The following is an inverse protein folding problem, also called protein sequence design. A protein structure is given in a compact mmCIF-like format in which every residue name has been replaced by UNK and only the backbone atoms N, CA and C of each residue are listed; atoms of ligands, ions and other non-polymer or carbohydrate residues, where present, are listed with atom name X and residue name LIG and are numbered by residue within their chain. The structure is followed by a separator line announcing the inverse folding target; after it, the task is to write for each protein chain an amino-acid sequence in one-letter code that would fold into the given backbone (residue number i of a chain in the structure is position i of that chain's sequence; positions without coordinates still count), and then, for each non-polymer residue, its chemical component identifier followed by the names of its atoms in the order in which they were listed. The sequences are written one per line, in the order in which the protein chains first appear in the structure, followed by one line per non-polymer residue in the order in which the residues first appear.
data_IF_322245330395
#
_entry.id   IF_322245330395
#
_cell.length_a   1.000
_cell.length_b   1.000
_cell.length_c   1.000
_cell.angle_alpha   90.00
_cell.angle_beta   90.00
_cell.angle_gamma   90.00
#
_symmetry.space_group_name_H-M   'P 1'
#
loop_
_entity.id
_entity.type
_entity.pdbx_description
1 polymer ?
#
# COMPACT_ATOMS: atom_id res chain seq x y z
N UNK A 1 -12.41 -0.23 19.29
CA UNK A 1 -11.20 -1.21 19.53
C UNK A 1 -11.05 -2.49 20.18
N UNK A 2 -12.10 -2.71 21.45
CA UNK A 2 -11.95 -4.15 21.78
C UNK A 2 -12.92 -5.41 20.66
N UNK A 3 -13.67 -5.05 19.96
CA UNK A 3 -14.55 -5.61 19.27
C UNK A 3 -13.66 -6.44 18.03
N UNK A 4 -13.37 -5.66 17.33
CA UNK A 4 -12.12 -5.83 16.57
C UNK A 4 -11.03 -7.04 16.46
N UNK A 5 -10.42 -7.10 17.61
CA UNK A 5 -9.26 -7.59 18.00
C UNK A 5 -10.14 -9.22 18.26
N UNK A 6 -11.37 -9.29 18.92
CA UNK A 6 -12.32 -10.30 18.94
C UNK A 6 -12.36 -11.09 17.73
N UNK A 7 -12.80 -10.30 17.00
CA UNK A 7 -13.38 -10.73 15.47
C UNK A 7 -12.14 -11.33 14.96
N UNK A 8 -11.13 -11.07 14.77
CA UNK A 8 -9.77 -11.15 14.73
C UNK A 8 -9.19 -12.57 15.04
N UNK A 9 -9.24 -12.79 16.14
CA UNK A 9 -8.82 -14.12 16.97
C UNK A 9 -9.78 -15.25 16.19
N UNK A 10 -11.34 -14.85 16.45
CA UNK A 10 -12.04 -15.92 15.92
C UNK A 10 -11.66 -16.47 14.49
N UNK A 11 -11.38 -15.64 13.30
CA UNK A 11 -11.16 -15.66 12.15
C UNK A 11 -9.82 -16.54 12.16
N UNK A 12 -9.20 -16.07 12.68
CA UNK A 12 -7.68 -16.85 13.28
C UNK A 12 -7.71 -18.01 13.79
N UNK A 13 -8.47 -18.71 14.93
CA UNK A 13 -8.69 -19.73 15.37
C UNK A 13 -9.84 -20.54 14.08
N UNK A 14 -10.46 -20.11 13.27
CA UNK A 14 -11.08 -20.91 12.51
C UNK A 14 -10.49 -21.42 11.71
N UNK A 15 -9.55 -20.31 10.94
CA UNK A 15 -8.64 -20.60 10.01
C UNK A 15 -7.62 -21.53 10.22
N UNK A 16 -7.08 -21.51 11.74
CA UNK A 16 -6.28 -22.74 11.89
C UNK A 16 -6.87 -24.09 12.02
N UNK A 17 -7.72 -23.99 12.20
CA UNK A 17 -8.47 -25.46 12.26
C UNK A 17 -9.01 -26.34 11.08
N UNK A 18 -8.71 -25.36 10.18
CA UNK A 18 -8.81 -25.86 8.58
C UNK A 18 -7.44 -27.49 8.03
N UNK A 19 -8.06 -27.92 7.15
CA UNK A 19 -6.71 -29.05 6.85
C UNK A 19 -5.56 -28.58 6.07
N UNK A 20 -5.00 -28.56 6.31
CA UNK A 20 -3.29 -28.18 5.40
C UNK A 20 -3.95 -27.60 4.21
N UNK A 21 -4.53 -28.46 3.46
CA UNK A 21 -4.66 -28.39 1.74
C UNK A 21 -5.57 -26.78 1.66
N UNK A 22 -6.98 -26.90 2.94
CA UNK A 22 -7.81 -25.80 2.44
C UNK A 22 -6.59 -24.20 3.05
N UNK A 23 -5.72 -24.53 4.17
CA UNK A 23 -4.81 -23.36 4.38
C UNK A 23 -4.36 -22.76 3.24
N UNK A 24 -3.84 -24.03 2.75
CA UNK A 24 -3.13 -23.46 1.24
C UNK A 24 -3.62 -22.80 0.55
N UNK A 25 -4.89 -23.56 -0.06
CA UNK A 25 -5.94 -22.75 -0.99
C UNK A 25 -6.09 -21.29 -0.75
N UNK A 26 -6.86 -21.31 0.68
CA UNK A 26 -6.77 -19.98 1.26
C UNK A 26 -5.80 -18.55 1.17
N UNK A 27 -5.14 -19.32 1.51
CA UNK A 27 -3.79 -18.14 1.50
C UNK A 27 -3.28 -17.91 -0.01
N UNK A 28 -3.13 -19.28 -0.64
CA UNK A 28 -2.55 -18.53 -2.11
C UNK A 28 -3.83 -17.64 -2.87
N UNK A 29 -4.86 -18.04 -2.32
CA UNK A 29 -6.10 -17.50 -3.36
C UNK A 29 -5.94 -15.81 -2.86
N UNK A 30 -6.42 -15.44 -1.61
CA UNK A 30 -6.03 -14.47 -0.86
C UNK A 30 -5.13 -13.42 -1.07
N UNK A 31 -3.95 -14.21 -1.07
CA UNK A 31 -2.42 -13.36 -1.45
C UNK A 31 -2.46 -12.92 -2.79
N UNK A 32 -3.27 -13.56 -3.76
CA UNK A 32 -3.39 -13.02 -5.41
C UNK A 32 -4.32 -11.58 -4.93
N UNK A 33 -4.85 -12.00 -4.43
CA UNK A 33 -6.38 -10.82 -4.49
C UNK A 33 -6.05 -9.83 -3.69
N UNK A 34 -5.31 -9.87 -2.76
CA UNK A 34 -4.76 -8.80 -1.89
C UNK A 34 -3.74 -8.51 -2.38
N UNK A 35 -2.83 -8.96 -3.07
CA UNK A 35 -1.60 -8.53 -3.69
C UNK A 35 -1.87 -7.45 -5.54
N UNK A 36 -2.97 -7.65 -5.67
CA UNK A 36 -4.09 -7.07 -6.82
C UNK A 36 -4.34 -5.79 -6.15
N UNK A 37 -4.91 -5.74 -4.95
CA UNK A 37 -5.63 -4.48 -4.35
C UNK A 37 -4.22 -3.62 -4.42
N UNK A 38 -3.37 -4.01 -3.67
CA UNK A 38 -1.91 -3.24 -3.27
C UNK A 38 -1.32 -2.97 -4.06
N UNK A 39 -1.41 -3.43 -5.56
CA UNK A 39 -0.78 -2.98 -6.43
C UNK A 39 -1.52 -2.10 -7.57
N UNK A 40 -2.79 -1.90 -7.45
CA UNK A 40 -3.87 -0.68 -7.56
C UNK A 40 -3.49 0.41 -7.13
N UNK A 41 -3.44 0.03 -5.54
CA UNK A 41 -3.37 1.26 -4.94
C UNK A 41 -1.70 2.03 -4.85
N UNK A 42 -0.65 1.02 -5.31
CA UNK A 42 0.63 2.08 -5.42
C UNK A 42 0.77 2.57 -6.37
N UNK A 43 0.36 1.90 -7.76
CA UNK A 43 -0.01 2.81 -9.00
C UNK A 43 -0.52 4.09 -8.42
N UNK A 44 -1.55 4.08 -8.61
CA UNK A 44 -2.55 4.73 -8.05
C UNK A 44 -1.67 6.25 -7.10
N UNK A 45 -1.38 5.89 -6.20
CA UNK A 45 -0.42 6.45 -5.50
C UNK A 45 0.75 7.19 -6.51
N UNK A 46 1.42 6.56 -7.01
CA UNK A 46 2.47 7.09 -7.48
C UNK A 46 1.52 7.61 -8.62
N UNK A 47 0.98 7.24 -9.33
CA UNK A 47 0.41 8.55 -10.19
C UNK A 47 -0.12 9.67 -10.01
N UNK A 48 -0.86 10.20 -8.46
CA UNK A 48 -0.59 11.18 -8.02
C UNK A 48 0.54 12.09 -7.48
N UNK A 49 1.42 11.27 -7.13
CA UNK A 49 3.40 12.02 -6.88
C UNK A 49 3.41 12.72 -8.56
N UNK A 50 3.44 11.54 -9.18
CA UNK A 50 3.61 11.96 -10.64
C UNK A 50 3.00 13.50 -11.18
N UNK A 51 1.73 13.22 -11.05
CA UNK A 51 0.95 14.20 -11.65
C UNK A 51 1.59 15.92 -11.08
N UNK A 52 1.37 15.83 -9.44
CA UNK A 52 1.88 16.80 -8.49
C UNK A 52 3.42 16.99 -9.02
N UNK A 53 4.62 16.56 -9.29
CA UNK A 53 5.39 16.73 -10.24
C UNK A 53 5.76 17.20 -11.47
N UNK A 54 4.43 16.21 -11.99
CA UNK A 54 4.63 17.40 -13.58
C UNK A 54 3.90 18.88 -13.90
N UNK A 55 2.75 18.82 -12.48
CA UNK A 55 1.91 20.57 -12.21
C UNK A 55 2.96 21.71 -11.99
N UNK A 56 4.00 20.68 -11.17
CA UNK A 56 4.87 22.01 -10.98
C UNK A 56 6.08 22.09 -10.98
N UNK A 57 6.93 21.11 -12.06
CA UNK A 57 7.92 21.06 -12.52
C UNK A 57 9.18 20.80 -11.35
N UNK A 58 8.34 20.04 -10.64
CA UNK A 58 10.06 19.68 -9.41
C UNK A 58 9.72 18.32 -9.42
N UNK A 59 10.55 17.52 -7.97
CA UNK A 59 10.73 16.21 -8.06
C UNK A 59 10.49 16.65 -5.90
N UNK A 60 9.33 15.44 -5.59
CA UNK A 60 9.03 15.68 -4.51
C UNK A 60 9.72 15.85 -3.44
N UNK A 61 11.13 14.78 -3.69
CA UNK A 61 13.04 14.44 -2.53
C UNK A 61 13.47 15.81 -2.73
N UNK A 62 13.07 16.96 -3.74
CA UNK A 62 13.88 18.20 -3.68
C UNK A 62 13.02 19.35 -2.59
N UNK A 63 11.75 18.90 -2.77
CA UNK A 63 10.78 19.95 -1.96
C UNK A 63 10.76 19.23 -0.67
N UNK A 64 11.13 18.27 -0.32
CA UNK A 64 11.71 17.91 1.32
C UNK A 64 12.22 17.94 2.01
N UNK A 65 13.14 18.08 0.81
CA UNK A 65 14.29 18.91 1.15
C UNK A 65 14.82 20.32 1.35
N UNK A 66 14.17 21.20 0.13
CA UNK A 66 14.50 22.49 0.70
C UNK A 66 13.55 23.48 0.93
N UNK A 67 12.08 22.84 1.92
CA UNK A 67 10.69 22.88 1.56
C UNK A 67 10.16 23.90 0.25
N UNK A 68 9.15 24.05 0.26
CA UNK A 68 8.28 24.67 -0.36
C UNK A 68 9.52 25.93 -1.04
N UNK A 69 8.89 26.65 -2.10
CA UNK A 69 9.28 27.95 -2.82
C UNK A 69 8.53 28.96 -1.99
N UNK A 70 9.38 29.92 -1.75
CA UNK A 70 8.95 31.36 -0.96
C UNK A 70 7.72 31.89 -1.67
N UNK A 71 7.35 31.75 -3.34
CA UNK A 71 6.23 32.27 -4.19
C UNK A 71 5.40 31.15 -3.64
N UNK A 72 5.45 30.24 -3.21
CA UNK A 72 4.46 29.29 -3.10
C UNK A 72 2.85 29.21 -2.64
N UNK A 73 2.28 29.59 -3.82
CA UNK A 73 0.77 29.91 -3.35
C UNK A 73 0.03 28.84 -2.66
N UNK A 74 -0.97 29.09 -2.05
CA UNK A 74 -1.95 27.72 -1.39
C UNK A 74 -1.97 27.18 -1.86
N UNK A 75 -2.55 27.04 -3.12
CA UNK A 75 -3.02 25.88 -4.11
C UNK A 75 -1.78 24.35 -3.84
N UNK A 76 -0.47 25.25 -3.91
CA UNK A 76 0.96 24.42 -3.91
C UNK A 76 0.84 23.83 -2.82
N UNK A 77 0.90 24.28 -1.14
CA UNK A 77 1.06 23.89 -0.14
C UNK A 77 -0.25 22.79 -0.08
N UNK A 78 -0.92 22.96 -0.29
CA UNK A 78 -2.33 22.10 -0.32
C UNK A 78 -2.24 20.69 -0.79
N UNK A 79 -1.88 20.80 -2.01
CA UNK A 79 -0.75 19.57 -2.85
C UNK A 79 0.36 19.13 -2.50
N UNK A 80 0.72 19.77 -1.58
CA UNK A 80 1.86 19.19 -1.73
C UNK A 80 1.66 18.59 0.18
N UNK A 81 0.95 18.92 0.53
CA UNK A 81 0.34 18.23 2.01
C UNK A 81 -0.08 16.92 1.10
N UNK A 82 -1.02 16.41 0.46
CA UNK A 82 -1.67 15.96 -0.58
C UNK A 82 -0.76 14.78 -1.31
N UNK A 83 0.77 15.02 -1.99
CA UNK A 83 1.56 14.34 -2.15
C UNK A 83 2.14 13.92 -1.31
N UNK A 84 2.96 14.56 -0.01
CA UNK A 84 3.42 13.45 0.80
C UNK A 84 2.36 12.54 1.64
N UNK A 85 1.18 12.82 1.37
CA UNK A 85 0.73 11.79 2.40
C UNK A 85 0.47 10.55 1.06
N UNK A 86 0.27 10.74 -0.30
CA UNK A 86 0.73 9.60 -1.35
C UNK A 86 2.20 8.88 -1.59
N UNK A 87 3.19 9.85 -0.91
CA UNK A 87 4.49 9.15 -0.89
C UNK A 87 4.41 8.29 0.49
N UNK A 88 3.92 8.02 1.41
CA UNK A 88 3.74 7.67 2.10
C UNK A 88 2.96 6.25 2.08
N UNK A 89 2.00 6.76 1.22
CA UNK A 89 1.20 5.16 0.81
C UNK A 89 2.10 4.76 -0.10
N UNK A 90 2.58 5.02 -0.71
CA UNK A 90 3.85 4.27 -1.99
C UNK A 90 4.50 3.17 -0.67
N UNK A 91 4.97 3.93 0.21
CA UNK A 91 5.98 3.02 0.64
C UNK A 91 5.28 2.36 1.47
N UNK A 92 4.14 2.41 2.38
CA UNK A 92 3.92 1.16 3.17
C UNK A 92 2.81 0.59 2.36
N UNK A 93 2.53 0.58 1.24
CA UNK A 93 1.91 -0.33 0.50
C UNK A 93 2.91 -1.20 -0.42
N UNK A 94 3.95 -0.66 -0.59
CA UNK A 94 5.32 -1.62 -1.03
C UNK A 94 5.92 -2.41 0.02
N UNK A 95 6.05 -2.19 1.19
CA UNK A 95 6.22 -2.58 2.06
C UNK A 95 5.28 -4.00 2.41
N UNK A 96 3.83 -3.97 2.27
CA UNK A 96 2.85 -4.98 2.26
C UNK A 96 2.92 -5.77 1.16
N UNK A 97 3.31 -5.42 -0.18
CA UNK A 97 3.84 -6.34 -1.54
C UNK A 97 4.77 -7.03 -1.20
N UNK A 98 5.75 -6.64 -0.77
CA UNK A 98 6.92 -7.38 -0.03
C UNK A 98 6.76 -8.70 0.81
N UNK A 99 6.11 -8.30 1.72
CA UNK A 99 5.46 -9.47 2.70
C UNK A 99 4.78 -10.32 2.16
N UNK A 100 4.01 -9.81 0.64
CA UNK A 100 2.91 -11.12 0.41
C UNK A 100 3.23 -11.57 -0.50
N UNK A 101 4.76 -11.19 -1.59
CA UNK A 101 5.71 -11.86 -2.56
C UNK A 101 5.55 -13.48 -2.10
N UNK A 102 6.22 -13.83 -1.31
CA UNK A 102 6.45 -15.23 -0.99
C UNK A 102 5.31 -16.08 -1.34
N UNK A 103 4.35 -15.94 -1.02
CA UNK A 103 3.14 -16.78 -0.44
C UNK A 103 2.71 -17.55 -1.93
N UNK A 104 2.87 -16.36 -3.25
CA UNK A 104 2.75 -16.94 -4.23
C UNK A 104 3.89 -17.32 -5.05
N UNK A 105 4.70 -17.60 -4.53
CA UNK A 105 6.10 -18.09 -5.26
C UNK A 105 5.75 -19.39 -5.24
N UNK A 106 5.06 -19.71 -3.55
CA UNK A 106 4.93 -20.55 -3.38
C UNK A 106 3.14 -21.65 -3.47
N UNK A 107 2.46 -20.98 -4.52
CA UNK A 107 1.12 -20.99 -4.69
C UNK A 107 1.48 -21.55 -6.86
N UNK A 108 2.21 -21.04 -6.91
CA UNK A 108 2.72 -21.22 -8.64
C UNK A 108 3.30 -22.71 -8.73
N UNK A 109 4.02 -22.94 -7.53
CA UNK A 109 4.66 -24.29 -7.40
C UNK A 109 3.95 -25.54 -7.42
N UNK A 110 2.09 -25.68 -7.28
CA UNK A 110 1.66 -26.71 -7.48
C UNK A 110 0.94 -26.88 -8.51
#
# INVERSE_FOLDING_TARGET
MRGIAEVDEKIENAFMSLPSEDKSAVISHGAAIRLSELNKRAFLAREKVRSFEEKYAVKLPEIEKTGLPDDAGYEMHEDYIMCSHWSDVIEKTEKQIELLRPLLEYGVLR
#
